data_IF_815537981318
#
_entry.id   IF_815537981318
#
_cell.length_a   1.000
_cell.length_b   1.000
_cell.length_c   1.000
_cell.angle_alpha   90.00
_cell.angle_beta   90.00
_cell.angle_gamma   90.00
#
_symmetry.space_group_name_H-M   'P 1'
#
loop_
_entity.id
_entity.type
_entity.pdbx_description
1 polymer ?
#
# COMPACT_ATOMS: atom_id res chain seq x y z
N UNK A 1 14.72 7.87 8.35
CA UNK A 1 14.33 6.68 7.32
C UNK A 1 13.01 6.15 7.53
N UNK A 2 12.33 5.75 6.93
CA UNK A 2 10.90 5.14 6.89
C UNK A 2 10.75 3.49 7.10
N UNK A 3 10.28 3.27 8.62
CA UNK A 3 10.53 1.64 9.05
C UNK A 3 8.96 0.97 8.51
N UNK A 4 8.57 -0.17 8.16
CA UNK A 4 8.18 -0.87 7.39
C UNK A 4 7.96 -2.29 7.97
N UNK A 5 7.35 -2.98 9.26
CA UNK A 5 6.86 -3.99 9.46
C UNK A 5 6.41 -5.07 8.28
N UNK A 6 7.42 -6.24 7.93
CA UNK A 6 7.02 -7.12 7.14
C UNK A 6 6.19 -8.24 7.21
N UNK A 7 4.64 -8.30 7.07
CA UNK A 7 3.35 -9.27 7.17
C UNK A 7 3.75 -10.65 7.30
N UNK A 8 4.94 -10.97 6.52
CA UNK A 8 5.34 -12.45 5.92
C UNK A 8 6.73 -12.82 7.15
N UNK A 9 7.30 -11.85 7.05
CA UNK A 9 8.70 -12.23 8.07
C UNK A 9 8.90 -11.83 9.45
N UNK A 10 8.16 -10.59 9.62
CA UNK A 10 7.71 -10.07 10.90
C UNK A 10 9.00 -9.12 11.54
N UNK A 11 10.13 -8.92 10.16
CA UNK A 11 10.75 -8.03 10.72
C UNK A 11 10.19 -6.54 10.30
N UNK A 12 11.26 -5.65 11.32
CA UNK A 12 11.17 -4.10 10.83
C UNK A 12 12.07 -4.13 9.80
N UNK A 13 11.72 -3.69 8.75
CA UNK A 13 12.39 -3.04 7.42
C UNK A 13 12.72 -1.71 7.28
N UNK A 14 14.16 -1.21 6.70
CA UNK A 14 14.51 -0.05 7.12
C UNK A 14 14.02 0.25 5.75
N UNK A 15 13.45 1.40 5.31
CA UNK A 15 13.27 1.81 3.61
C UNK A 15 14.46 0.99 2.59
N UNK A 16 15.52 1.68 2.63
CA UNK A 16 16.51 1.05 2.02
C UNK A 16 16.58 -0.51 1.66
N UNK A 17 16.07 -1.39 2.66
CA UNK A 17 15.80 -2.90 2.33
C UNK A 17 14.27 -2.75 1.12
N UNK A 18 13.90 -1.92 1.18
CA UNK A 18 12.21 -2.05 0.35
C UNK A 18 12.35 -1.56 -0.80
N UNK A 19 11.54 -2.14 -2.05
CA UNK A 19 11.37 -1.53 -3.09
C UNK A 19 9.74 -0.98 -3.20
N UNK A 20 9.81 0.27 -3.59
CA UNK A 20 8.10 0.80 -3.76
C UNK A 20 7.60 0.18 -4.82
N UNK A 21 6.38 0.03 -4.31
CA UNK A 21 5.34 -0.08 -6.00
C UNK A 21 4.06 0.54 -6.36
N UNK A 22 4.11 1.71 -5.97
CA UNK A 22 3.00 2.58 -5.74
C UNK A 22 1.37 1.96 -4.80
N UNK A 23 0.47 3.05 -5.42
CA UNK A 23 -0.21 2.36 -5.38
C UNK A 23 -0.96 0.96 -4.67
N UNK A 24 -1.61 0.64 -4.27
CA UNK A 24 -2.25 -0.74 -3.77
C UNK A 24 -3.86 -1.10 -4.44
N UNK A 25 -4.14 -2.45 -4.46
CA UNK A 25 -5.11 -2.80 -4.63
C UNK A 25 -5.82 -2.40 -5.86
N UNK A 26 -4.81 -2.16 -7.11
CA UNK A 26 -5.04 -1.72 -8.59
C UNK A 26 -5.75 -3.31 -8.82
N UNK A 27 -6.65 -3.18 -9.57
CA UNK A 27 -6.94 -4.99 -10.72
C UNK A 27 -6.19 -4.33 -11.71
N UNK A 28 -5.98 -5.91 -12.41
CA UNK A 28 -4.95 -5.66 -13.69
C UNK A 28 -6.01 -6.32 -14.73
N UNK A 29 -5.53 -4.95 -15.59
CA UNK A 29 -7.31 -4.91 -16.98
C UNK A 29 -6.37 -6.13 -17.81
N UNK A 30 -6.93 -6.77 -18.70
CA UNK A 30 -6.85 -8.21 -19.22
C UNK A 30 -6.53 -7.48 -20.97
N UNK A 31 -6.17 -8.70 -21.90
CA UNK A 31 -6.18 -8.01 -23.40
C UNK A 31 -7.63 -7.69 -23.74
N UNK A 32 -8.57 -8.24 -22.93
CA UNK A 32 -9.82 -8.14 -23.87
C UNK A 32 -10.89 -6.89 -22.89
N UNK A 33 -10.00 -6.21 -22.28
CA UNK A 33 -10.37 -4.73 -21.50
C UNK A 33 -10.40 -3.86 -22.96
N UNK A 34 -11.43 -2.50 -22.78
CA UNK A 34 -11.44 -1.82 -23.69
C UNK A 34 -10.25 -0.86 -23.94
N UNK A 35 -9.63 -0.41 -24.73
CA UNK A 35 -8.40 0.85 -24.63
C UNK A 35 -8.52 1.53 -23.85
N UNK A 36 -9.91 2.67 -23.15
CA UNK A 36 -9.85 3.06 -22.12
C UNK A 36 -9.41 2.79 -20.90
N UNK A 37 -10.20 1.85 -20.53
CA UNK A 37 -9.68 0.84 -19.75
C UNK A 37 -8.50 0.24 -19.38
N UNK A 38 -8.14 -0.07 -20.25
CA UNK A 38 -5.95 -0.43 -20.21
C UNK A 38 -5.31 0.95 -20.09
N UNK A 39 -5.88 1.60 -21.15
CA UNK A 39 -5.14 3.17 -20.31
C UNK A 39 -5.33 3.63 -19.20
N UNK A 40 -5.81 3.21 -18.53
CA UNK A 40 -6.15 3.96 -17.24
C UNK A 40 -5.69 2.84 -16.31
N UNK A 41 -4.90 1.40 -16.49
CA UNK A 41 -4.87 0.47 -16.06
C UNK A 41 -3.45 0.89 -16.14
N UNK A 42 -2.76 0.86 -17.57
CA UNK A 42 -1.59 1.41 -17.60
C UNK A 42 -0.56 2.77 -16.87
N UNK A 43 -1.52 3.51 -16.73
CA UNK A 43 -0.89 5.47 -16.05
C UNK A 43 -1.64 5.67 -15.54
N UNK A 44 -2.84 5.30 -15.09
CA UNK A 44 -3.18 6.54 -14.42
C UNK A 44 -3.20 5.73 -13.09
N UNK A 45 -3.32 6.54 -11.57
CA UNK A 45 -3.04 5.79 -10.58
C UNK A 45 -3.22 7.07 -9.35
N UNK A 46 -3.66 6.85 -7.99
CA UNK A 46 -4.36 7.51 -7.22
C UNK A 46 -2.91 8.31 -6.75
N UNK A 47 -3.26 9.76 -6.25
CA UNK A 47 -2.16 10.37 -6.00
C UNK A 47 -2.47 10.99 -4.72
N UNK A 48 -3.05 10.44 -3.34
CA UNK A 48 -3.22 11.53 -2.55
C UNK A 48 -2.44 12.08 -1.54
N UNK A 49 -2.81 13.06 -1.50
CA UNK A 49 -1.95 14.19 -0.41
C UNK A 49 -3.06 13.82 0.67
N UNK A 50 -2.49 12.98 1.63
CA UNK A 50 -3.19 12.19 2.77
C UNK A 50 -3.07 10.76 3.00
N UNK A 51 -3.44 9.91 3.38
CA UNK A 51 -3.41 8.73 3.90
C UNK A 51 -3.25 7.72 2.01
N UNK A 52 -2.75 6.59 1.81
CA UNK A 52 -2.24 6.37 0.92
C UNK A 52 -1.98 4.97 0.97
N UNK A 53 -3.23 3.94 0.27
CA UNK A 53 -2.64 2.77 0.73
C UNK A 53 -1.29 2.03 -0.99
N UNK A 54 -0.31 1.51 0.03
CA UNK A 54 0.82 1.19 -1.08
C UNK A 54 1.18 -0.14 -1.18
N UNK A 55 1.81 -0.39 -2.25
CA UNK A 55 2.35 -1.43 -2.79
C UNK A 55 4.30 -1.56 -2.13
N UNK A 56 4.81 -2.39 -1.55
CA UNK A 56 5.87 -2.10 -0.93
C UNK A 56 6.62 -3.84 -0.98
N UNK A 57 7.68 -4.24 -1.35
CA UNK A 57 8.64 -5.51 -1.84
C UNK A 57 8.99 -5.45 -0.78
N UNK A 58 9.47 -6.40 -0.06
CA UNK A 58 10.79 -6.58 0.78
C UNK A 58 12.36 -7.20 0.22
N UNK A 59 12.77 -6.36 -0.21
CA UNK A 59 13.79 -6.47 -2.08
C UNK A 59 14.77 -7.42 -0.95
N UNK A 60 15.28 -6.64 0.17
CA UNK A 60 16.72 -7.38 0.84
C UNK A 60 16.37 -7.99 1.82
N UNK A 61 15.04 -8.97 1.92
CA UNK A 61 14.88 -9.65 2.85
C UNK A 61 13.50 -10.97 2.27
N UNK A 62 12.43 -10.95 2.63
CA UNK A 62 11.76 -12.57 1.90
C UNK A 62 11.65 -12.16 0.58
N UNK A 63 11.52 -11.11 0.30
CA UNK A 63 11.17 -10.95 -1.19
C UNK A 63 9.62 -10.76 -1.85
N UNK A 64 8.64 -11.08 -1.24
CA UNK A 64 7.58 -10.91 -0.66
C UNK A 64 6.70 -9.41 -0.63
N UNK A 65 6.01 -9.33 -1.80
CA UNK A 65 4.99 -7.81 -2.02
C UNK A 65 4.42 -7.70 -0.28
N UNK A 66 4.20 -6.92 -0.30
CA UNK A 66 2.98 -6.62 0.99
C UNK A 66 2.34 -5.15 0.70
N UNK A 67 0.86 -4.81 1.30
CA UNK A 67 0.52 -3.64 1.76
C UNK A 67 0.88 -3.01 2.64
N UNK A 68 0.94 -1.11 2.90
CA UNK A 68 1.49 -0.44 3.55
C UNK A 68 0.28 0.84 3.73
N UNK A 69 -0.04 1.38 4.98
CA UNK A 69 -1.32 2.24 4.94
C UNK A 69 -0.31 3.53 5.76
N UNK A 70 0.29 4.59 4.20
CA UNK A 70 0.79 5.30 5.21
C UNK A 70 0.52 7.07 4.99
N UNK A 71 0.59 7.74 5.56
CA UNK A 71 0.17 9.67 5.24
C UNK A 71 1.39 9.88 4.13
N UNK A 72 0.85 10.24 2.91
CA UNK A 72 2.44 11.05 2.07
C UNK A 72 2.64 12.19 2.52
N UNK A 73 1.60 12.79 3.57
CA UNK A 73 2.32 14.17 3.98
C UNK A 73 3.23 14.15 5.51
N UNK A 74 2.60 13.65 6.26
CA UNK A 74 3.73 12.77 7.39
C UNK A 74 4.25 11.66 7.53
N UNK A 75 4.57 11.25 6.69
CA UNK A 75 5.47 9.52 6.82
C UNK A 75 4.85 8.79 7.36
N UNK A 76 3.52 9.16 8.62
CA UNK A 76 3.03 8.11 9.74
C UNK A 76 2.59 6.96 9.04
N UNK A 77 2.86 5.54 9.56
CA UNK A 77 2.49 4.33 9.04
C UNK A 77 1.49 4.47 9.62
N UNK A 78 0.29 3.74 9.19
CA UNK A 78 -1.00 2.92 10.28
C UNK A 78 -1.09 1.59 10.23
N UNK A 79 -0.31 0.67 9.39
CA UNK A 79 0.65 -0.49 9.73
C UNK A 79 0.34 -0.90 8.34
N UNK A 80 0.77 -2.51 8.09
CA UNK A 80 1.51 -3.12 6.78
C UNK A 80 0.26 -4.54 6.84
N UNK A 81 0.08 -4.92 5.79
CA UNK A 81 -0.73 -6.42 5.29
C UNK A 81 -0.41 -6.50 4.48
N UNK A 82 -0.58 -7.93 4.43
CA UNK A 82 -0.46 -9.42 3.47
C UNK A 82 -1.21 -8.47 1.96
N UNK A 83 -0.34 -8.87 0.82
CA UNK A 83 -0.84 -8.29 -0.39
C UNK A 83 -1.96 -9.05 -1.24
N UNK A 84 -2.63 -10.44 -0.52
CA UNK A 84 -3.95 -11.11 -0.99
C UNK A 84 -5.01 -10.36 -0.36
N UNK A 85 -4.65 -9.42 0.73
CA UNK A 85 -5.72 -8.84 0.99
C UNK A 85 -6.50 -7.80 0.24
N UNK A 86 -7.83 -7.65 -0.39
CA UNK A 86 -8.28 -7.41 -1.16
C UNK A 86 -8.84 -6.25 -0.72
N UNK A 87 -8.72 -5.86 0.34
CA UNK A 87 -9.34 -4.37 1.04
C UNK A 87 -8.44 -4.03 2.07
N UNK A 88 -8.03 -2.98 2.81
CA UNK A 88 -7.45 -3.30 4.08
C UNK A 88 -8.45 -3.20 5.22
N UNK A 89 -7.61 -4.02 5.45
CA UNK A 89 -7.78 -4.64 7.32
C UNK A 89 -8.86 -3.48 8.00
N UNK A 90 -9.64 -3.87 8.70
CA UNK A 90 -10.74 -3.19 9.73
C UNK A 90 -9.86 -2.30 10.59
N UNK A 91 -8.72 -3.03 11.67
CA UNK A 91 -7.99 -2.55 12.82
C UNK A 91 -6.65 -1.25 11.73
N UNK A 92 -6.70 -1.40 10.78
CA UNK A 92 -5.70 0.01 9.93
C UNK A 92 -6.89 0.47 9.48
N UNK A 93 -8.32 0.32 9.09
CA UNK A 93 -9.21 1.68 8.81
C UNK A 93 -9.38 2.58 9.81
N UNK A 94 -9.53 1.83 11.32
CA UNK A 94 -10.23 1.93 12.47
C UNK A 94 -8.57 3.58 13.25
N UNK A 95 -7.69 2.79 12.96
CA UNK A 95 -6.03 3.52 13.76
C UNK A 95 -6.58 4.95 12.59
N UNK A 96 -6.35 4.81 10.93
CA UNK A 96 -6.78 6.05 10.47
C UNK A 96 -8.01 7.01 10.82
N UNK A 97 -8.89 6.27 11.08
CA UNK A 97 -10.34 7.16 11.37
C UNK A 97 -9.71 7.63 12.88
N UNK A 98 -9.65 7.29 13.91
CA UNK A 98 -8.85 7.73 14.82
C UNK A 98 -7.85 8.75 15.47
N UNK A 99 -6.74 8.39 14.11
CA UNK A 99 -6.11 9.92 14.18
C UNK A 99 -6.50 10.51 13.06
N UNK A 100 -6.96 10.97 12.49
CA UNK A 100 -7.69 11.64 11.61
C UNK A 100 -9.36 12.69 11.86
N UNK A 101 -9.66 12.08 13.18
CA UNK A 101 -11.20 12.43 13.41
C UNK A 101 -12.03 12.29 12.63
N UNK A 102 -12.36 11.49 11.52
CA UNK A 102 -13.13 11.04 10.89
C UNK A 102 -13.71 9.47 11.41
N UNK A 103 -14.60 9.69 12.00
CA UNK A 103 -15.74 8.50 12.32
C UNK A 103 -15.86 7.56 11.18
N UNK A 104 -15.44 6.07 11.02
CA UNK A 104 -15.04 4.89 9.92
C UNK A 104 -16.46 4.98 9.41
#
# INVERSE_FOLDING_TARGET
MLYLKCPYCGQMADETELASGGQAHLRREGPDSSDSAFEAYLFLRDNPRGVHFERWRHAYGCGKWFHAARCTRTLEVFGTYRAQMGAPPQDILAAIAARRGETA
#
